data_IF_036700451926
#
_entry.id   IF_036700451926
#
_cell.length_a   1.000
_cell.length_b   1.000
_cell.length_c   1.000
_cell.angle_alpha   90.00
_cell.angle_beta   90.00
_cell.angle_gamma   90.00
#
_symmetry.space_group_name_H-M   'P 1'
#
loop_
_entity.id
_entity.type
_entity.pdbx_description
1 polymer ?
#
# COMPACT_ATOMS: atom_id res chain seq x y z
N UNK A 1 6.00 -27.73 -2.75
CA UNK A 1 6.76 -26.04 -2.33
C UNK A 1 5.50 -25.12 -2.76
N UNK A 2 5.41 -24.30 -1.86
CA UNK A 2 4.66 -23.09 -2.44
C UNK A 2 4.77 -22.08 -3.43
N UNK A 3 3.69 -21.52 -4.64
CA UNK A 3 4.24 -20.60 -5.55
C UNK A 3 4.68 -19.23 -4.82
N UNK A 4 5.98 -18.83 -4.97
CA UNK A 4 6.15 -17.99 -4.78
C UNK A 4 6.09 -16.69 -5.30
N UNK A 5 4.96 -15.50 -4.35
CA UNK A 5 4.46 -14.35 -5.25
C UNK A 5 5.78 -13.43 -5.17
N UNK A 6 6.80 -13.27 -6.65
CA UNK A 6 7.76 -12.38 -6.84
C UNK A 6 6.73 -10.50 -7.20
N UNK A 7 6.50 -10.20 -5.87
CA UNK A 7 6.44 -8.76 -6.00
C UNK A 7 7.72 -7.99 -6.51
N UNK A 8 8.83 -7.93 -6.39
CA UNK A 8 9.65 -7.24 -7.45
C UNK A 8 9.43 -7.39 -8.56
N UNK A 9 9.36 -8.34 -8.92
CA UNK A 9 9.16 -9.15 -10.72
C UNK A 9 7.91 -8.24 -11.31
N UNK A 10 6.35 -8.36 -10.10
CA UNK A 10 5.16 -8.09 -10.73
C UNK A 10 4.97 -6.42 -10.51
N UNK A 11 5.94 -5.55 -9.46
CA UNK A 11 6.16 -3.83 -9.37
C UNK A 11 7.14 -3.20 -10.58
N UNK A 12 7.87 -3.83 -10.77
CA UNK A 12 8.79 -3.96 -11.98
C UNK A 12 7.69 -3.66 -13.58
N UNK A 13 7.38 -4.99 -13.25
CA UNK A 13 6.23 -4.88 -14.73
C UNK A 13 5.13 -3.74 -15.21
N UNK A 14 4.59 -3.38 -13.88
CA UNK A 14 3.68 -2.19 -13.73
C UNK A 14 4.25 -0.94 -13.87
N UNK A 15 5.97 -0.30 -12.85
CA UNK A 15 6.52 0.40 -13.55
C UNK A 15 6.43 0.73 -14.76
N UNK A 16 7.68 -0.83 -15.85
CA UNK A 16 7.51 -0.83 -17.05
C UNK A 16 6.39 -0.59 -17.93
N UNK A 17 4.68 -0.72 -17.97
CA UNK A 17 3.43 -0.53 -18.54
C UNK A 17 3.80 1.39 -18.01
N UNK A 18 3.08 1.45 -17.28
CA UNK A 18 3.36 2.94 -16.88
C UNK A 18 4.53 4.26 -17.05
N UNK A 19 5.50 3.50 -17.36
CA UNK A 19 6.78 4.43 -18.26
C UNK A 19 5.97 4.54 -19.63
N UNK A 20 5.66 3.37 -20.02
CA UNK A 20 5.34 3.84 -21.53
C UNK A 20 3.86 5.03 -21.58
N UNK A 21 3.23 4.39 -20.95
CA UNK A 21 1.73 5.64 -20.92
C UNK A 21 2.53 7.31 -20.48
N UNK A 22 3.15 7.19 -19.48
CA UNK A 22 3.75 8.42 -19.62
C UNK A 22 4.10 9.03 -20.16
N UNK A 23 4.83 8.40 -21.40
CA UNK A 23 5.65 8.67 -22.40
C UNK A 23 4.69 9.26 -23.27
N UNK A 24 3.70 8.77 -23.52
CA UNK A 24 2.59 9.01 -24.34
C UNK A 24 1.89 10.11 -23.92
N UNK A 25 0.93 10.50 -22.65
CA UNK A 25 1.00 11.71 -21.99
C UNK A 25 1.50 12.49 -22.39
N UNK A 26 2.92 12.67 -22.25
CA UNK A 26 4.28 13.54 -22.74
C UNK A 26 4.47 14.18 -23.72
N UNK A 27 4.02 13.44 -24.87
CA UNK A 27 4.21 13.13 -26.33
C UNK A 27 2.52 13.97 -26.59
N UNK A 28 1.42 14.11 -25.89
CA UNK A 28 1.07 15.41 -25.48
C UNK A 28 0.85 16.53 -24.88
N UNK A 29 1.79 16.49 -24.82
CA UNK A 29 1.70 17.39 -23.85
C UNK A 29 1.44 18.14 -22.60
N UNK A 30 1.04 16.85 -21.47
CA UNK A 30 0.53 16.07 -20.60
C UNK A 30 1.65 15.88 -19.54
N UNK A 31 2.19 16.52 -18.46
CA UNK A 31 3.28 16.82 -17.29
C UNK A 31 2.50 16.19 -15.86
N UNK A 32 3.27 14.75 -15.29
CA UNK A 32 2.28 14.46 -14.15
C UNK A 32 3.75 14.70 -13.10
N UNK A 33 3.18 15.67 -12.15
CA UNK A 33 3.99 15.92 -11.03
C UNK A 33 3.73 15.15 -9.81
N UNK A 34 4.64 14.72 -8.86
CA UNK A 34 4.11 14.41 -7.50
C UNK A 34 4.66 15.32 -6.63
N UNK A 35 3.91 15.80 -5.82
CA UNK A 35 4.94 16.50 -4.36
C UNK A 35 4.78 15.77 -3.10
N UNK A 36 6.02 15.80 -2.86
CA UNK A 36 6.18 14.56 -1.88
C UNK A 36 6.66 15.28 -0.58
N UNK A 37 5.95 15.07 0.73
CA UNK A 37 6.64 16.11 1.72
C UNK A 37 6.97 14.95 2.49
N UNK A 38 7.86 15.17 3.80
CA UNK A 38 8.47 14.13 4.46
C UNK A 38 8.64 15.74 5.78
N UNK A 39 8.14 15.08 7.15
CA UNK A 39 8.14 16.30 8.54
C UNK A 39 9.56 15.47 9.23
N UNK A 40 10.51 15.95 9.43
CA UNK A 40 11.70 15.16 10.10
C UNK A 40 12.51 14.31 9.48
N UNK A 41 13.21 13.36 10.31
CA UNK A 41 14.26 12.27 9.57
C UNK A 41 14.69 11.05 9.94
N UNK A 42 12.99 10.74 9.91
CA UNK A 42 13.64 9.20 10.20
C UNK A 42 14.10 8.36 9.48
N UNK A 43 14.80 7.50 9.44
CA UNK A 43 15.60 6.82 8.38
C UNK A 43 14.98 5.67 7.43
N UNK A 44 13.68 5.22 8.09
CA UNK A 44 12.76 4.57 7.43
C UNK A 44 11.82 5.44 6.37
N UNK A 45 10.92 6.38 7.03
CA UNK A 45 10.50 7.32 5.84
C UNK A 45 11.70 7.61 4.86
N UNK A 46 12.77 8.13 5.18
CA UNK A 46 13.33 8.55 4.40
C UNK A 46 14.30 7.27 3.18
N UNK A 47 14.19 6.29 3.32
CA UNK A 47 14.20 5.05 2.49
C UNK A 47 13.43 5.33 1.59
N UNK A 48 11.96 5.20 1.97
CA UNK A 48 10.68 5.13 1.68
C UNK A 48 10.88 6.39 0.34
N UNK A 49 10.76 7.29 0.70
CA UNK A 49 10.76 8.62 0.00
C UNK A 49 11.67 8.85 -0.82
N UNK A 50 13.00 8.61 -0.74
CA UNK A 50 14.37 7.79 -1.95
C UNK A 50 13.92 7.13 -3.05
N UNK A 51 13.18 5.99 -2.61
CA UNK A 51 12.76 5.19 -3.24
C UNK A 51 11.55 5.43 -4.29
N UNK A 52 10.67 6.34 -3.81
CA UNK A 52 9.03 6.79 -4.67
C UNK A 52 9.74 7.90 -5.56
N UNK A 53 10.96 9.05 -5.02
CA UNK A 53 11.59 9.47 -6.17
C UNK A 53 12.57 8.74 -7.07
N UNK A 54 12.91 7.80 -7.02
CA UNK A 54 13.81 7.08 -8.09
C UNK A 54 12.96 6.63 -9.38
N UNK A 55 11.13 5.97 -8.39
CA UNK A 55 9.82 5.23 -9.31
C UNK A 55 9.63 6.72 -9.86
N UNK A 56 9.13 7.89 -9.43
CA UNK A 56 8.95 8.93 -10.59
C UNK A 56 9.86 9.06 -11.45
N UNK A 57 11.35 8.86 -11.54
CA UNK A 57 12.17 9.60 -12.44
C UNK A 57 12.29 8.25 -13.52
N UNK A 58 11.83 7.39 -12.93
CA UNK A 58 12.17 5.52 -13.44
C UNK A 58 10.92 5.48 -14.97
N UNK A 59 9.69 6.39 -14.29
CA UNK A 59 8.41 6.35 -15.19
C UNK A 59 8.45 7.22 -15.94
N UNK A 60 9.29 8.48 -15.23
CA UNK A 60 9.06 9.97 -16.09
C UNK A 60 8.45 10.71 -15.24
N UNK A 61 7.78 10.59 -14.61
CA UNK A 61 6.60 11.92 -13.46
C UNK A 61 7.58 12.45 -12.80
N UNK A 62 7.89 13.78 -13.01
CA UNK A 62 8.46 14.81 -11.86
C UNK A 62 7.59 14.25 -10.20
N UNK A 63 9.12 14.65 -9.61
CA UNK A 63 8.87 14.83 -7.82
C UNK A 63 9.69 16.07 -7.69
N UNK A 64 8.58 16.65 -7.18
CA UNK A 64 8.77 18.09 -5.91
C UNK A 64 8.97 17.45 -4.92
N UNK A 65 9.96 17.80 -4.20
CA UNK A 65 10.18 17.15 -2.81
C UNK A 65 10.41 18.16 -1.89
N UNK A 66 9.79 18.15 -0.36
CA UNK A 66 9.79 18.92 0.35
C UNK A 66 9.87 18.40 1.92
N UNK A 67 10.81 18.85 2.27
CA UNK A 67 11.34 17.81 3.42
C UNK A 67 11.81 19.03 4.58
N UNK A 68 11.02 19.36 5.28
CA UNK A 68 11.09 20.15 6.59
C UNK A 68 11.31 19.47 7.94
N UNK A 69 11.80 20.91 8.58
CA UNK A 69 12.34 20.03 10.19
C UNK A 69 11.35 19.24 11.11
N UNK A 70 11.59 18.95 11.98
CA UNK A 70 10.85 17.98 12.86
C UNK A 70 10.25 18.66 13.33
N UNK A 71 10.41 20.14 14.04
CA UNK A 71 9.83 21.09 14.80
C UNK A 71 8.62 22.04 13.84
N UNK A 72 8.25 21.36 12.74
CA UNK A 72 7.47 21.90 11.47
C UNK A 72 6.08 22.02 12.18
N UNK A 73 5.68 23.45 12.37
CA UNK A 73 4.00 23.16 13.01
C UNK A 73 3.47 22.38 12.21
N UNK A 74 1.82 22.54 12.73
CA UNK A 74 0.49 21.26 11.99
C UNK A 74 0.05 22.70 11.11
N UNK A 75 0.21 23.95 11.41
CA UNK A 75 0.20 24.79 10.48
C UNK A 75 0.35 25.49 9.39
N UNK A 76 1.85 25.35 9.53
CA UNK A 76 3.13 25.46 8.38
C UNK A 76 2.66 23.99 7.20
N UNK A 77 2.64 23.39 8.11
CA UNK A 77 2.36 21.53 7.04
C UNK A 77 1.09 21.93 6.47
N UNK A 78 -0.25 22.88 7.11
CA UNK A 78 -1.35 22.92 6.62
C UNK A 78 -1.24 23.85 5.52
N UNK A 79 -0.94 24.80 5.57
CA UNK A 79 -0.32 25.68 4.05
C UNK A 79 0.07 25.47 3.38
N UNK A 80 1.07 24.83 3.55
CA UNK A 80 2.05 24.29 2.40
C UNK A 80 1.19 22.95 1.33
N UNK A 81 0.14 22.18 2.13
CA UNK A 81 -0.55 21.13 1.63
C UNK A 81 -1.27 21.96 0.97
N UNK A 82 -1.95 23.00 1.04
CA UNK A 82 -2.91 24.06 0.68
C UNK A 82 -2.54 24.77 -0.40
N UNK A 83 -1.07 25.25 -0.76
CA UNK A 83 -0.47 26.00 -1.65
C UNK A 83 -0.57 24.85 -2.61
N UNK A 84 -0.26 23.47 -2.10
CA UNK A 84 -0.03 22.57 -3.42
C UNK A 84 -1.23 22.16 -4.19
N UNK A 85 -2.00 22.23 -3.03
CA UNK A 85 -3.46 21.43 -3.57
C UNK A 85 -4.21 22.89 -4.67
N UNK A 86 -3.68 24.00 -4.46
CA UNK A 86 -3.95 25.46 -5.48
C UNK A 86 -3.35 25.02 -6.66
N UNK A 87 -1.79 24.43 -6.40
CA UNK A 87 -0.72 24.41 -7.57
C UNK A 87 -1.57 23.48 -9.02
N UNK A 88 -1.68 24.04 -10.25
CA UNK A 88 -2.01 22.91 -11.02
C UNK A 88 -0.48 22.33 -12.06
N UNK A 89 0.17 22.71 -11.22
CA UNK A 89 1.36 22.26 -11.87
C UNK A 89 1.78 20.75 -11.03
N UNK A 90 0.90 20.95 -9.89
CA UNK A 90 1.35 19.05 -8.93
C UNK A 90 -0.30 18.71 -9.20
N UNK A 91 0.01 17.19 -9.62
CA UNK A 91 -1.09 16.35 -10.04
C UNK A 91 -1.63 15.73 -8.77
N UNK A 92 -0.35 14.74 -8.04
CA UNK A 92 -0.71 14.42 -6.75
C UNK A 92 -0.07 15.11 -5.74
N UNK A 93 -0.47 14.76 -4.26
CA UNK A 93 0.81 15.04 -2.89
C UNK A 93 0.33 13.55 -2.07
N UNK A 94 1.48 14.22 -1.55
CA UNK A 94 2.03 12.36 -0.55
C UNK A 94 2.43 13.07 0.88
N UNK A 95 1.68 12.97 1.97
CA UNK A 95 2.57 13.49 2.93
C UNK A 95 2.68 12.07 3.58
N UNK A 96 4.49 12.34 3.80
CA UNK A 96 5.06 11.05 4.08
C UNK A 96 4.52 10.54 5.75
N UNK A 97 4.02 9.43 6.03
CA UNK A 97 3.79 8.80 7.57
C UNK A 97 5.01 8.06 7.98
N UNK A 98 5.34 7.88 9.34
CA UNK A 98 4.09 8.92 10.17
C UNK A 98 4.75 10.34 10.18
N UNK A 99 3.97 11.10 10.93
CA UNK A 99 4.56 12.84 11.23
C UNK A 99 4.65 12.37 12.76
N UNK A 100 5.75 13.62 12.94
CA UNK A 100 5.87 13.95 14.32
C UNK A 100 4.47 13.80 15.53
N UNK A 101 4.61 13.44 16.63
CA UNK A 101 3.46 13.19 17.40
C UNK A 101 2.34 14.74 17.48
N UNK A 102 3.34 16.19 17.40
CA UNK A 102 2.19 17.12 17.65
C UNK A 102 1.73 17.87 16.74
N UNK A 103 1.92 16.93 15.85
CA UNK A 103 0.66 17.13 13.86
C UNK A 103 -0.37 15.63 14.22
N UNK A 104 -1.23 16.37 14.15
CA UNK A 104 -2.32 15.46 13.17
C UNK A 104 -2.24 14.95 12.24
N UNK A 105 -2.42 13.31 12.15
CA UNK A 105 -2.55 12.83 10.86
C UNK A 105 -3.77 13.04 9.88
N UNK A 106 -4.66 12.76 10.74
CA UNK A 106 -5.91 12.80 10.46
C UNK A 106 -6.18 14.12 9.62
N UNK A 107 -6.15 15.50 10.18
CA UNK A 107 -6.19 16.27 10.31
C UNK A 107 -5.37 16.77 8.63
N UNK A 108 -4.22 16.18 8.67
CA UNK A 108 -3.07 16.25 7.06
C UNK A 108 -3.71 16.02 6.48
N UNK A 109 -4.10 14.74 6.44
CA UNK A 109 -4.82 13.61 4.99
C UNK A 109 -6.48 14.39 5.00
N UNK A 110 -7.02 14.98 5.49
CA UNK A 110 -8.31 15.76 5.10
C UNK A 110 -7.95 17.09 4.63
N UNK A 111 -6.81 18.00 4.38
CA UNK A 111 -6.31 18.75 4.03
C UNK A 111 -6.02 18.98 2.51
N UNK A 112 -5.33 17.11 2.68
CA UNK A 112 -5.21 17.10 0.57
C UNK A 112 -6.23 17.20 -0.10
N UNK A 113 -6.27 17.66 -1.23
CA UNK A 113 -7.54 17.63 -1.94
C UNK A 113 -7.76 16.23 -2.33
N UNK A 114 -9.07 15.51 -2.68
CA UNK A 114 -9.06 14.20 -2.92
C UNK A 114 -8.99 13.73 -4.34
N UNK A 115 -8.86 14.75 -5.08
CA UNK A 115 -8.50 14.80 -6.49
C UNK A 115 -6.99 14.59 -6.49
N UNK A 116 -6.42 15.01 -5.50
CA UNK A 116 -4.42 15.10 -5.33
C UNK A 116 -4.15 13.77 -4.52
N UNK A 117 -5.41 13.25 -4.44
CA UNK A 117 -4.59 11.87 -2.69
C UNK A 117 -4.32 10.75 -3.06
N UNK A 118 -3.08 11.03 -4.04
CA UNK A 118 -1.93 9.65 -4.72
C UNK A 118 -2.22 8.22 -3.24
N UNK A 119 -1.93 8.95 -2.44
CA UNK A 119 -2.12 7.74 -1.44
C UNK A 119 -3.41 6.81 -1.09
N UNK A 120 -4.63 7.45 -1.39
CA UNK A 120 -5.80 7.10 -1.40
C UNK A 120 -6.59 6.92 0.31
N UNK A 121 -6.34 7.86 0.95
CA UNK A 121 -6.24 7.85 2.43
C UNK A 121 -7.44 8.82 3.08
N UNK A 122 -7.43 9.97 2.07
CA UNK A 122 -8.76 11.05 1.81
C UNK A 122 -10.21 10.11 2.46
N UNK A 123 -10.87 10.40 3.56
CA UNK A 123 -12.17 10.21 3.64
C UNK A 123 -13.32 9.77 2.50
N UNK A 124 -12.96 10.61 1.21
CA UNK A 124 -13.83 10.97 -0.09
C UNK A 124 -13.64 9.38 -0.83
N UNK A 125 -11.72 9.74 -0.65
CA UNK A 125 -11.61 8.48 -1.55
C UNK A 125 -11.83 7.26 -0.85
N UNK A 126 -11.50 6.82 0.45
CA UNK A 126 -12.13 5.79 0.96
C UNK A 126 -13.61 5.41 0.74
N UNK A 127 -14.76 6.59 1.04
CA UNK A 127 -16.25 6.72 0.27
C UNK A 127 -16.25 5.86 -0.91
N UNK A 128 -15.82 6.51 -1.88
CA UNK A 128 -15.58 6.07 -3.28
C UNK A 128 -15.28 4.69 -2.85
N UNK A 129 -14.46 4.01 -2.83
CA UNK A 129 -14.29 2.60 -2.55
C UNK A 129 -14.69 1.71 -2.45
N UNK A 130 -15.67 2.15 -0.86
CA UNK A 130 -16.65 1.18 -0.57
C UNK A 130 -17.93 1.28 -1.02
N UNK A 131 -18.46 2.04 -2.23
CA UNK A 131 -19.77 2.65 -2.89
C UNK A 131 -19.25 1.83 -4.38
N UNK A 132 -18.07 1.70 -4.48
CA UNK A 132 -17.99 0.99 -6.25
C UNK A 132 -17.52 2.27 -7.20
N UNK A 133 -17.38 3.53 -6.61
CA UNK A 133 -17.33 4.57 -7.16
C UNK A 133 -15.22 4.75 -7.72
N UNK A 134 -15.13 5.51 -8.82
CA UNK A 134 -13.74 6.31 -9.62
C UNK A 134 -13.07 7.10 -8.50
N UNK A 135 -11.81 5.99 -8.03
CA UNK A 135 -11.37 7.28 -6.57
C UNK A 135 -10.21 6.33 -6.64
N UNK A 136 -9.13 6.95 -6.50
CA UNK A 136 -7.66 7.12 -5.69
C UNK A 136 -8.08 5.86 -4.77
N UNK A 137 -7.03 4.42 -5.18
CA UNK A 137 -7.14 3.44 -3.99
C UNK A 137 -6.04 3.27 -3.29
N UNK A 138 -6.36 2.53 -1.73
CA UNK A 138 -4.62 3.05 -1.25
C UNK A 138 -4.06 1.68 -1.56
N UNK A 139 -2.22 2.26 -1.74
CA UNK A 139 -1.46 1.56 -2.66
C UNK A 139 -1.45 0.31 -2.28
N UNK A 140 -1.03 -0.03 -0.87
CA UNK A 140 -0.60 -1.62 -0.50
C UNK A 140 -2.09 -2.28 -0.81
N UNK A 141 -3.20 -2.17 -0.27
CA UNK A 141 -4.16 -2.58 -0.83
C UNK A 141 -4.29 -3.40 -2.22
N UNK A 142 -4.28 -2.16 -3.21
CA UNK A 142 -4.30 -2.24 -4.48
C UNK A 142 -3.04 -2.92 -5.09
N UNK A 143 -2.18 -3.08 -4.27
CA UNK A 143 -0.92 -4.05 -4.86
C UNK A 143 -1.04 -5.35 -4.59
N UNK A 144 -1.98 -5.71 -3.78
CA UNK A 144 -1.93 -6.64 -3.31
C UNK A 144 -3.33 -7.79 -4.48
N UNK A 145 -4.13 -6.20 -4.87
CA UNK A 145 -4.93 -7.45 -5.69
C UNK A 145 -4.23 -7.67 -7.11
N UNK A 146 -2.83 -6.62 -7.24
CA UNK A 146 -2.53 -6.86 -8.26
C UNK A 146 -1.55 -8.30 -8.16
N UNK A 147 -0.57 -8.12 -6.97
CA UNK A 147 -0.34 -9.16 -6.82
C UNK A 147 -0.82 -10.85 -7.28
N UNK A 148 -2.12 -11.14 -6.59
CA UNK A 148 -3.10 -11.69 -6.78
C UNK A 148 -3.31 -12.40 -8.15
N UNK A 149 -4.04 -11.14 -9.49
CA UNK A 149 -4.19 -11.20 -10.54
C UNK A 149 -3.14 -11.59 -11.22
N UNK A 150 -2.34 -10.86 -11.12
CA UNK A 150 -0.99 -11.40 -11.91
C UNK A 150 -0.19 -12.62 -11.56
N UNK A 151 -0.54 -13.12 -10.17
CA UNK A 151 -0.06 -14.48 -10.03
C UNK A 151 -0.87 -15.82 -10.45
N UNK A 152 -2.38 -15.29 -11.50
CA UNK A 152 -3.39 -16.32 -11.53
C UNK A 152 -3.79 -16.77 -10.40
N UNK A 153 -3.91 -16.05 -9.42
CA UNK A 153 -4.70 -16.53 -8.46
C UNK A 153 -6.20 -16.25 -7.86
N UNK A 154 -6.92 -16.42 -8.35
CA UNK A 154 -9.16 -16.23 -8.29
C UNK A 154 -9.31 -15.82 -7.23
N UNK A 155 -10.17 -14.58 -7.11
CA UNK A 155 -10.32 -13.88 -5.62
C UNK A 155 -11.74 -14.38 -5.37
N UNK A 156 -12.72 -14.28 -6.67
CA UNK A 156 -14.08 -15.20 -6.99
C UNK A 156 -14.23 -16.57 -6.36
N UNK A 157 -15.35 -15.79 -5.39
CA UNK A 157 -15.44 -17.15 -4.23
C UNK A 157 -14.96 -17.60 -3.38
N UNK A 158 -13.92 -16.90 -3.15
CA UNK A 158 -12.87 -17.33 -2.35
C UNK A 158 -13.38 -17.17 -0.69
N UNK A 159 -13.01 -17.53 0.25
CA UNK A 159 -12.74 -17.23 1.88
C UNK A 159 -11.74 -16.41 1.95
N UNK A 160 -11.72 -15.03 1.99
CA UNK A 160 -10.83 -14.24 1.92
C UNK A 160 -10.72 -13.70 3.74
N UNK A 161 -9.67 -13.88 4.35
CA UNK A 161 -9.53 -13.49 5.92
C UNK A 161 -8.56 -12.49 5.73
N UNK A 162 -8.59 -11.10 6.37
CA UNK A 162 -7.42 -10.43 6.67
C UNK A 162 -7.68 -10.51 7.88
N UNK A 163 -6.05 -10.48 8.59
CA UNK A 163 -5.64 -9.92 10.00
C UNK A 163 -5.36 -8.81 10.49
N UNK A 164 -5.80 -8.27 10.49
CA UNK A 164 -5.39 -6.53 10.55
C UNK A 164 -6.92 -5.43 10.24
N UNK A 165 -7.05 -4.44 10.61
CA UNK A 165 -8.07 -3.29 10.77
C UNK A 165 -7.83 -2.08 10.38
N UNK A 166 -6.37 -1.86 10.26
CA UNK A 166 -6.28 -0.26 9.97
C UNK A 166 -6.75 0.00 8.68
N UNK A 167 -6.63 1.72 9.05
CA UNK A 167 -7.49 3.03 7.88
C UNK A 167 -6.88 2.27 6.27
N UNK A 168 -4.95 2.00 6.66
CA UNK A 168 -4.42 2.55 5.68
C UNK A 168 -4.50 0.99 4.84
N UNK A 169 -4.65 -0.30 5.18
CA UNK A 169 -4.62 -1.43 4.98
C UNK A 169 -5.70 -2.19 5.17
N UNK A 170 -6.09 -2.97 6.71
CA UNK A 170 -6.94 -3.45 6.37
C UNK A 170 -8.64 -3.33 6.17
N UNK A 171 -8.60 -2.53 6.38
CA UNK A 171 -10.27 -1.63 6.25
C UNK A 171 -10.09 -1.93 4.62
N UNK A 172 -9.74 -1.05 3.47
CA UNK A 172 -9.49 -1.13 2.68
C UNK A 172 -9.23 -2.14 1.66
N UNK A 173 -8.27 -2.98 1.99
CA UNK A 173 -8.24 -4.49 1.79
C UNK A 173 -9.54 -5.14 1.71
N UNK A 174 -10.32 -5.35 2.96
CA UNK A 174 -11.55 -5.72 2.75
C UNK A 174 -12.76 -5.40 1.73
N UNK A 175 -12.52 -4.09 1.23
CA UNK A 175 -13.38 -3.13 0.39
C UNK A 175 -12.69 -3.85 -1.15
N UNK A 176 -11.64 -3.80 -0.89
CA UNK A 176 -11.25 -4.44 -2.79
C UNK A 176 -11.25 -6.19 -2.84
N UNK A 177 -11.04 -6.91 -1.76
CA UNK A 177 -11.72 -8.60 -1.88
C UNK A 177 -12.71 -8.47 -2.52
N UNK A 178 -14.08 -7.44 -1.60
CA UNK A 178 -15.30 -7.59 -1.86
C UNK A 178 -15.55 -7.14 -3.30
N UNK A 179 -15.07 -5.79 -3.34
CA UNK A 179 -15.50 -5.65 -5.08
C UNK A 179 -14.84 -7.11 -5.86
N UNK A 180 -13.61 -7.54 -6.36
CA UNK A 180 -12.69 -8.69 -6.31
C UNK A 180 -13.92 -10.11 -6.33
N UNK A 181 -15.46 -10.10 -6.30
CA UNK A 181 -16.43 -11.33 -5.51
C UNK A 181 -15.73 -12.04 -4.98
N UNK A 182 -14.41 -11.56 -3.65
CA UNK A 182 -14.67 -12.72 -2.76
C UNK A 182 -15.20 -12.67 -1.10
N UNK A 183 -15.75 -13.59 -0.34
CA UNK A 183 -16.13 -13.58 0.90
C UNK A 183 -15.23 -13.23 1.70
N UNK A 184 -15.37 -12.08 2.67
CA UNK A 184 -14.61 -11.53 3.47
C UNK A 184 -14.77 -11.42 4.71
N UNK A 185 -13.35 -11.90 5.83
CA UNK A 185 -13.69 -11.47 7.27
C UNK A 185 -12.56 -10.84 7.66
N UNK A 186 -12.81 -9.80 8.34
CA UNK A 186 -11.90 -9.19 9.27
C UNK A 186 -11.61 -9.60 10.49
N UNK A 187 -10.42 -9.74 10.66
CA UNK A 187 -10.28 -10.32 12.25
C UNK A 187 -8.94 -9.45 12.60
N UNK A 188 -8.53 -8.68 14.15
CA UNK A 188 -8.66 -8.40 14.82
C UNK A 188 -7.84 -8.51 16.09
N UNK A 189 -6.68 -7.91 17.15
CA UNK A 189 -6.50 -8.27 18.23
C UNK A 189 -8.31 -9.09 19.12
N UNK A 190 -9.47 -8.56 18.83
CA UNK A 190 -10.26 -9.09 19.78
C UNK A 190 -11.19 -9.67 19.23
N UNK A 191 -10.44 -10.41 17.97
CA UNK A 191 -11.08 -11.60 17.57
C UNK A 191 -11.14 -12.69 18.58
N UNK A 192 -12.05 -13.49 18.93
CA UNK A 192 -12.33 -14.90 19.66
C UNK A 192 -11.89 -15.88 18.88
N UNK A 193 -10.74 -17.07 19.57
CA UNK A 193 -10.56 -18.03 18.22
C UNK A 193 -9.59 -17.81 17.21
N UNK A 194 -8.84 -16.25 16.90
CA UNK A 194 -8.57 -16.20 16.28
C UNK A 194 -7.68 -17.12 15.09
N UNK A 195 -7.51 -18.32 15.63
CA UNK A 195 -6.40 -19.29 14.79
C UNK A 195 -7.85 -20.16 13.82
N UNK A 196 -8.81 -20.20 14.46
CA UNK A 196 -9.70 -21.12 13.70
C UNK A 196 -10.52 -20.25 12.73
N UNK A 197 -10.51 -18.57 12.76
CA UNK A 197 -11.16 -17.98 12.16
C UNK A 197 -10.15 -17.58 10.57
N UNK A 198 -9.00 -17.38 10.65
CA UNK A 198 -7.67 -17.61 10.17
C UNK A 198 -7.82 -18.48 9.18
N UNK A 199 -8.04 -20.34 10.04
CA UNK A 199 -7.35 -21.62 9.48
C UNK A 199 -8.83 -21.13 8.25
N UNK A 200 -9.95 -20.69 8.30
CA UNK A 200 -11.31 -20.81 7.08
C UNK A 200 -10.79 -19.96 5.65
N UNK A 201 -9.15 -19.77 5.75
CA UNK A 201 -8.96 -18.58 4.60
C UNK A 201 -8.93 -19.80 3.71
N UNK A 202 -9.24 -19.14 2.37
CA UNK A 202 -8.57 -19.96 0.90
C UNK A 202 -7.63 -18.94 0.87
N UNK A 203 -7.24 -17.27 1.05
CA UNK A 203 -6.36 -16.47 1.28
C UNK A 203 -6.29 -16.03 2.54
N UNK A 204 -5.11 -15.94 3.21
CA UNK A 204 -5.31 -15.01 4.09
C UNK A 204 -4.45 -13.72 3.66
N UNK A 205 -4.76 -12.56 4.02
CA UNK A 205 -4.11 -11.50 4.43
C UNK A 205 -3.99 -11.13 5.99
N UNK A 206 -2.14 -10.45 5.69
CA UNK A 206 -1.76 -10.76 7.50
C UNK A 206 -1.11 -9.16 7.40
N UNK A 207 -1.83 -8.17 8.01
CA UNK A 207 -1.27 -7.33 8.64
C UNK A 207 -1.47 -6.74 9.80
N UNK A 208 -0.57 -7.07 10.90
CA UNK A 208 -0.67 -6.74 11.82
C UNK A 208 0.45 -5.78 12.90
N UNK A 209 1.43 -5.52 12.37
CA UNK A 209 2.93 -5.58 12.65
C UNK A 209 3.49 -6.16 13.96
N UNK A 210 3.23 -7.38 13.79
CA UNK A 210 4.27 -7.92 14.71
C UNK A 210 4.63 -9.02 14.32
N UNK A 211 5.97 -9.07 14.50
CA UNK A 211 7.16 -9.94 13.65
C UNK A 211 7.19 -11.49 13.97
N UNK A 212 6.57 -12.18 12.81
CA UNK A 212 6.61 -13.89 12.97
C UNK A 212 5.39 -14.50 14.07
N UNK A 213 4.35 -13.88 14.43
CA UNK A 213 3.33 -13.86 15.09
C UNK A 213 2.37 -15.00 14.12
N UNK A 214 2.10 -15.27 13.07
CA UNK A 214 1.37 -16.07 12.07
C UNK A 214 1.99 -17.25 11.32
N UNK A 215 1.87 -18.32 12.46
CA UNK A 215 2.70 -19.65 12.01
C UNK A 215 1.78 -20.42 11.50
N UNK A 216 2.20 -22.08 11.15
CA UNK A 216 0.77 -22.79 10.39
C UNK A 216 -0.15 -23.18 10.89
N UNK A 217 -0.21 -22.97 12.41
CA UNK A 217 -1.14 -23.27 13.26
C UNK A 217 -2.53 -22.21 12.61
N UNK A 218 -2.22 -20.88 11.70
CA UNK A 218 -3.35 -19.85 11.78
C UNK A 218 -3.55 -20.20 10.07
N UNK A 219 -2.98 -21.26 9.52
CA UNK A 219 -3.11 -21.54 8.18
C UNK A 219 -4.05 -22.54 7.60
N UNK A 220 -4.62 -22.75 6.73
CA UNK A 220 -5.75 -23.89 6.00
C UNK A 220 -4.60 -24.30 5.04
N UNK A 221 -4.29 -25.44 5.35
CA UNK A 221 -3.51 -26.37 3.95
C UNK A 221 -4.29 -26.32 2.77
N UNK A 222 -2.89 -25.31 2.13
CA UNK A 222 -3.15 -25.02 0.28
C UNK A 222 -3.54 -23.87 0.42
N UNK A 223 -3.74 -22.81 1.63
CA UNK A 223 -3.83 -21.64 1.37
C UNK A 223 -2.91 -20.42 1.15
N UNK A 224 -3.55 -19.64 -0.01
CA UNK A 224 -2.55 -18.53 -0.38
C UNK A 224 -2.61 -17.19 1.03
N UNK A 225 -0.72 -17.45 1.11
CA UNK A 225 -0.94 -16.32 2.14
C UNK A 225 0.10 -14.83 2.14
N UNK A 226 -0.59 -13.81 2.20
CA UNK A 226 -0.07 -12.28 1.87
C UNK A 226 0.60 -11.77 3.28
N UNK A 227 1.62 -11.44 3.27
CA UNK A 227 2.51 -10.89 4.72
C UNK A 227 2.81 -9.28 4.00
N UNK A 228 1.93 -8.73 4.63
CA UNK A 228 1.95 -7.09 4.58
C UNK A 228 2.97 -6.48 5.91
N UNK A 229 3.57 -7.27 6.36
CA UNK A 229 4.14 -7.08 7.52
C UNK A 229 5.87 -6.89 6.76
N UNK A 230 6.80 -5.56 7.72
CA UNK A 230 7.64 -5.74 7.19
C UNK A 230 8.24 -5.37 8.44
N UNK A 231 9.46 -5.90 9.07
CA UNK A 231 10.29 -5.64 10.43
C UNK A 231 11.34 -5.83 10.58
N UNK A 232 12.34 -5.41 11.38
CA UNK A 232 13.81 -5.81 11.88
C UNK A 232 14.03 -7.01 12.70
N UNK A 233 14.41 -8.04 12.17
CA UNK A 233 15.09 -9.23 13.38
C UNK A 233 16.03 -8.58 14.20
N UNK A 234 16.29 -9.09 15.24
CA UNK A 234 17.43 -8.82 15.92
C UNK A 234 18.92 -9.23 15.23
N UNK A 235 18.99 -9.83 14.17
CA UNK A 235 19.76 -9.84 13.19
C UNK A 235 20.21 -8.84 12.17
N UNK A 236 19.12 -8.24 12.84
CA UNK A 236 18.51 -6.98 11.01
C UNK A 236 18.44 -7.35 9.80
N UNK A 237 17.99 -8.59 9.84
CA UNK A 237 17.15 -8.93 8.62
C UNK A 237 15.72 -8.49 8.56
N UNK A 238 15.60 -8.56 7.42
CA UNK A 238 13.92 -7.63 7.09
C UNK A 238 12.85 -9.21 6.97
N UNK A 239 11.82 -9.43 8.02
CA UNK A 239 11.41 -10.13 8.04
C UNK A 239 9.51 -9.55 8.19
N UNK A 240 8.32 -10.82 7.84
CA UNK A 240 7.23 -9.99 8.48
C UNK A 240 6.41 -10.35 9.34
N UNK A 241 5.19 -10.53 9.37
CA UNK A 241 3.98 -10.77 10.35
C UNK A 241 4.14 -12.47 10.28
N UNK A 242 4.61 -12.77 9.16
CA UNK A 242 4.10 -14.56 9.10
C UNK A 242 5.30 -14.73 9.48
N UNK A 243 5.61 -16.22 10.30
CA UNK A 243 6.93 -16.93 10.15
C UNK A 243 7.07 -18.05 8.99
N UNK A 244 7.59 -17.54 7.61
CA UNK A 244 7.34 -17.44 6.68
C UNK A 244 8.22 -19.34 6.50
N UNK A 245 8.86 -19.47 7.16
CA UNK A 245 9.91 -20.94 7.29
C UNK A 245 8.53 -22.48 8.02
N UNK A 246 7.68 -21.68 8.82
CA UNK A 246 6.76 -22.64 9.01
C UNK A 246 5.52 -22.63 8.45
N UNK A 247 5.16 -21.25 8.12
CA UNK A 247 3.80 -21.40 6.64
C UNK A 247 3.79 -21.88 5.45
N UNK A 248 5.19 -21.44 4.43
CA UNK A 248 5.52 -21.63 3.36
C UNK A 248 5.25 -23.19 3.01
N UNK A 249 5.68 -24.64 3.73
CA UNK A 249 5.27 -25.34 3.20
C UNK A 249 3.71 -26.17 3.76
N UNK A 250 3.06 -25.18 3.89
CA UNK A 250 1.65 -25.60 4.45
C UNK A 250 0.66 -24.71 2.89
N UNK A 251 1.24 -23.59 2.39
CA UNK A 251 0.72 -22.63 1.52
C UNK A 251 0.78 -23.54 -0.09
N UNK A 252 -0.36 -22.70 -0.52
CA UNK A 252 -0.01 -22.85 -2.28
C UNK A 252 0.49 -22.03 -3.09
N UNK A 253 0.66 -20.52 -2.24
CA UNK A 253 1.47 -19.63 -3.11
C UNK A 253 1.73 -18.42 -1.48
N UNK A 254 2.69 -17.75 -1.20
CA UNK A 254 2.89 -17.22 -0.22
C UNK A 254 3.93 -15.86 -0.78
N UNK A 255 3.78 -14.57 -0.37
CA UNK A 255 4.49 -13.54 -0.71
C UNK A 255 6.07 -13.84 0.31
N UNK A 256 7.09 -13.40 -0.08
CA UNK A 256 8.11 -13.54 0.63
C UNK A 256 8.29 -11.87 1.34
N UNK A 257 8.80 -11.93 2.51
CA UNK A 257 9.41 -10.47 3.17
C UNK A 257 10.83 -10.61 3.10
N UNK A 258 11.45 -9.72 2.64
CA UNK A 258 11.63 -8.53 1.41
C UNK A 258 10.86 -9.24 0.29
N UNK A 259 10.42 -8.23 -0.66
CA UNK A 259 10.00 -8.54 -2.02
C UNK A 259 9.06 -8.68 -2.12
N UNK A 260 7.57 -8.82 -1.57
CA UNK A 260 6.27 -9.06 -1.52
C UNK A 260 5.69 -8.00 -1.87
N UNK A 261 4.95 -7.73 -0.95
CA UNK A 261 3.94 -6.46 -0.80
C UNK A 261 4.78 -5.27 -0.96
N UNK A 262 6.07 -4.85 -0.25
CA UNK A 262 6.76 -3.65 -0.29
C UNK A 262 6.75 -2.96 -1.19
N UNK A 263 7.22 -3.67 -2.54
CA UNK A 263 7.75 -3.18 -4.12
C UNK A 263 6.03 -2.63 -4.47
N UNK A 264 5.11 -3.10 -4.13
CA UNK A 264 3.90 -3.00 -4.86
C UNK A 264 3.63 -2.02 -4.81
N UNK A 265 3.35 -1.23 -2.86
CA UNK A 265 3.23 0.17 -2.91
C UNK A 265 3.05 0.95 -3.51
N UNK A 266 4.82 0.91 -3.99
CA UNK A 266 5.20 2.23 -4.56
C UNK A 266 4.87 2.08 -6.22
N UNK A 267 4.88 1.02 -6.89
CA UNK A 267 4.17 0.81 -8.21
C UNK A 267 2.97 0.94 -8.15
N UNK A 268 1.81 0.89 -7.57
CA UNK A 268 0.92 1.68 -7.20
C UNK A 268 0.43 3.20 -6.36
N UNK A 269 1.40 3.29 -6.40
CA UNK A 269 1.08 5.17 -5.68
C UNK A 269 1.82 5.55 -7.23
N UNK A 270 2.66 5.41 -8.14
CA UNK A 270 2.83 5.70 -9.55
C UNK A 270 1.54 5.01 -10.09
N UNK A 271 1.15 4.17 -10.19
CA UNK A 271 -0.53 3.98 -11.18
C UNK A 271 -1.23 5.14 -10.06
N UNK A 272 -1.01 5.68 -9.23
CA UNK A 272 -2.27 6.61 -8.53
C UNK A 272 -1.71 7.89 -9.07
N UNK A 273 -1.00 8.54 -9.35
CA UNK A 273 0.05 9.30 -10.38
C UNK A 273 0.10 9.47 -11.50
N UNK A 274 -0.77 8.51 -12.24
CA UNK A 274 -0.65 8.09 -14.01
C UNK A 274 -2.72 8.67 -13.82
N UNK A 275 -3.24 7.67 -12.86
CA UNK A 275 -4.50 8.22 -12.51
C UNK A 275 -5.04 9.31 -12.33
N UNK A 276 -4.07 10.59 -11.97
CA UNK A 276 -4.74 11.72 -11.75
C UNK A 276 -4.97 12.62 -13.42
N UNK A 277 -4.51 11.95 -14.77
CA UNK A 277 -4.79 12.67 -16.02
C UNK A 277 -5.41 11.46 -16.98
N UNK A 278 -5.86 10.30 -16.52
CA UNK A 278 -6.85 9.70 -17.00
C UNK A 278 -7.82 9.99 -17.19
#
# INVERSE_FOLDING_TARGET
>A
MAQLIDGKLISQQIKDELKEEVAQFKAEGIDICLAVIQVGSDPASSVYVRNKKKACAYIGVESRSYELPEETSEEELIKLVEELNADKGVNGILVQLPVPDHIDEDKIIRTISPDKDVDGFHPVSVGRLWIGEKGFLSCTPAGIIQLLKRSNISIEGKECVIIGRSNIVGKPMAALLLRENGTVTVAHSRTKDLKEVAKRADILIVAIGKERFITSEYVKEGAVVIDVGMHRDEANHLCGDVDFADVEPHSSAITPVPGGVGPMTIAMLMNNCVETVR
#
